data_IF_709430439099
#
_entry.id   IF_709430439099
#
_cell.length_a   1.000
_cell.length_b   1.000
_cell.length_c   1.000
_cell.angle_alpha   90.00
_cell.angle_beta   90.00
_cell.angle_gamma   90.00
#
_symmetry.space_group_name_H-M   'P 1'
#
loop_
_entity.id
_entity.type
_entity.pdbx_description
1 polymer ?
#
# COMPACT_ATOMS: atom_id res chain seq x y z
N UNK A 1 -37.57 -48.90 -9.44
CA UNK A 1 -36.98 -47.96 -8.68
C UNK A 1 -37.02 -46.96 -9.16
N UNK A 2 -37.37 -46.14 -7.95
CA UNK A 2 -36.98 -44.93 -8.62
C UNK A 2 -35.96 -43.99 -8.60
N UNK A 3 -35.74 -43.87 -9.65
CA UNK A 3 -34.24 -43.03 -9.92
C UNK A 3 -34.13 -41.61 -9.86
N UNK A 4 -35.63 -41.52 -9.63
CA UNK A 4 -35.59 -39.50 -10.00
C UNK A 4 -35.25 -38.56 -8.56
N UNK A 5 -35.41 -39.46 -7.19
CA UNK A 5 -34.46 -38.03 -6.59
C UNK A 5 -33.17 -37.97 -6.31
N UNK A 6 -32.74 -38.61 -6.86
CA UNK A 6 -31.14 -39.01 -7.38
C UNK A 6 -30.96 -38.19 -8.18
N UNK A 7 -31.58 -38.11 -9.05
CA UNK A 7 -30.85 -36.99 -10.39
C UNK A 7 -30.89 -35.54 -9.92
N UNK A 8 -32.20 -35.53 -9.08
CA UNK A 8 -32.04 -33.79 -8.64
C UNK A 8 -31.32 -33.50 -7.81
N UNK A 9 -30.96 -34.58 -6.98
CA UNK A 9 -29.80 -34.03 -5.65
C UNK A 9 -28.41 -33.64 -6.55
N UNK A 10 -28.61 -34.48 -7.25
CA UNK A 10 -26.85 -34.17 -8.05
C UNK A 10 -27.23 -32.89 -9.16
N UNK A 11 -28.10 -32.74 -9.35
CA UNK A 11 -28.37 -31.08 -10.05
C UNK A 11 -28.16 -29.84 -9.29
N UNK A 12 -28.65 -30.04 -8.29
CA UNK A 12 -28.29 -28.89 -7.11
C UNK A 12 -26.95 -28.80 -6.35
N UNK A 13 -26.09 -30.01 -6.66
CA UNK A 13 -24.31 -29.88 -6.24
C UNK A 13 -23.92 -29.39 -7.38
N UNK A 14 -23.96 -29.43 -8.58
CA UNK A 14 -23.52 -28.91 -9.76
C UNK A 14 -23.50 -27.12 -9.78
N UNK A 15 -24.28 -26.48 -9.18
CA UNK A 15 -24.21 -25.46 -8.47
C UNK A 15 -24.10 -24.25 -7.42
N UNK A 16 -22.72 -24.97 -7.26
CA UNK A 16 -21.86 -24.28 -6.38
C UNK A 16 -20.70 -23.40 -7.07
N UNK A 17 -21.82 -21.89 -7.14
CA UNK A 17 -20.75 -21.39 -8.04
C UNK A 17 -19.89 -20.95 -6.70
N UNK A 18 -18.49 -20.77 -7.40
CA UNK A 18 -17.46 -20.61 -6.53
C UNK A 18 -17.83 -18.69 -6.39
N UNK A 19 -18.14 -17.95 -5.47
CA UNK A 19 -17.71 -16.54 -5.16
C UNK A 19 -16.46 -16.70 -4.49
N UNK A 20 -15.43 -16.63 -5.77
CA UNK A 20 -13.90 -15.46 -5.83
C UNK A 20 -14.15 -14.66 -4.92
N UNK A 21 -13.72 -14.23 -3.92
CA UNK A 21 -13.62 -12.42 -3.50
C UNK A 21 -12.04 -12.29 -3.83
N UNK A 22 -12.02 -10.85 -4.40
CA UNK A 22 -10.46 -10.10 -5.24
C UNK A 22 -9.84 -10.41 -3.65
N UNK A 23 -8.40 -11.39 -4.61
CA UNK A 23 -7.53 -10.85 -3.76
C UNK A 23 -6.84 -9.75 -3.39
N UNK A 24 -6.05 -9.25 -2.16
CA UNK A 24 -5.68 -8.12 -1.10
C UNK A 24 -4.81 -8.01 -2.56
N UNK A 25 -4.16 -6.36 -2.73
CA UNK A 25 -3.50 -5.64 -3.67
C UNK A 25 -2.84 -4.53 -3.14
N UNK A 26 -1.50 -4.65 -2.56
CA UNK A 26 -0.26 -3.60 -2.02
C UNK A 26 -0.51 -2.83 -3.57
N UNK A 27 -0.93 -1.45 -3.08
CA UNK A 27 -0.57 -0.09 -4.23
C UNK A 27 0.98 0.71 -3.89
N UNK A 28 1.21 1.08 -2.60
CA UNK A 28 2.23 1.76 -2.23
C UNK A 28 2.77 1.87 -0.61
N UNK A 29 3.77 2.06 0.04
CA UNK A 29 3.96 2.74 0.97
C UNK A 29 4.63 3.94 1.49
N UNK A 30 4.14 5.06 1.82
CA UNK A 30 4.87 6.59 1.76
C UNK A 30 5.11 6.57 3.76
N UNK A 31 5.82 6.94 3.48
CA UNK A 31 7.73 7.51 3.19
C UNK A 31 8.10 5.52 2.60
N UNK A 32 8.90 5.88 1.38
CA UNK A 32 9.46 4.34 0.69
C UNK A 32 10.50 3.86 1.24
N UNK A 33 10.63 4.97 2.41
CA UNK A 33 11.79 3.94 3.16
C UNK A 33 12.26 5.03 4.79
N UNK A 34 13.26 4.53 5.15
CA UNK A 34 13.76 5.23 6.22
C UNK A 34 15.05 5.21 6.80
N UNK A 35 15.27 6.42 7.84
CA UNK A 35 16.97 5.85 8.46
C UNK A 35 16.90 4.95 9.23
N UNK A 36 18.51 4.20 9.28
CA UNK A 36 18.48 3.02 10.61
C UNK A 36 18.50 3.82 12.09
N UNK A 37 17.88 3.06 13.30
CA UNK A 37 17.70 4.02 14.13
C UNK A 37 16.53 4.67 14.53
N UNK A 38 15.72 4.97 13.54
CA UNK A 38 14.75 5.54 14.00
C UNK A 38 13.07 4.61 13.87
N UNK A 39 12.28 5.18 13.86
CA UNK A 39 10.43 4.95 13.92
C UNK A 39 10.04 5.71 12.98
N UNK A 40 9.15 5.44 11.66
CA UNK A 40 8.61 5.65 10.76
C UNK A 40 7.25 5.27 10.88
N UNK A 41 6.05 6.42 10.75
CA UNK A 41 5.03 6.15 10.71
C UNK A 41 4.76 5.72 9.17
N UNK A 42 4.26 5.08 8.86
CA UNK A 42 3.68 4.61 7.20
C UNK A 42 2.64 4.58 7.06
N UNK A 43 2.48 4.60 5.91
CA UNK A 43 0.76 4.97 4.95
C UNK A 43 0.61 4.06 4.14
N UNK A 44 0.58 3.04 3.93
CA UNK A 44 -0.05 1.76 2.95
C UNK A 44 -1.27 1.83 2.14
N UNK A 45 -1.01 2.10 0.80
CA UNK A 45 -2.15 1.85 -0.13
C UNK A 45 -2.97 0.77 -0.18
N UNK A 46 -3.56 -0.03 -0.33
CA UNK A 46 -4.36 -1.35 -0.57
C UNK A 46 -5.85 -1.49 -0.78
N UNK A 47 -5.89 -2.46 -1.77
CA UNK A 47 -7.22 -3.07 -2.63
C UNK A 47 -7.19 -3.97 -1.89
N UNK A 48 -8.77 -4.06 -1.09
CA UNK A 48 -9.11 -5.41 -1.11
C UNK A 48 -9.15 -5.99 0.72
N UNK A 49 -8.60 -4.76 1.15
CA UNK A 49 -7.86 -5.29 2.82
C UNK A 49 -9.32 -4.78 3.95
N UNK A 50 -10.29 -4.56 3.52
CA UNK A 50 -11.29 -4.29 4.14
C UNK A 50 -10.73 -2.99 5.06
N UNK A 51 -11.15 -3.55 6.41
CA UNK A 51 -10.70 -2.62 7.70
C UNK A 51 -9.84 -2.76 7.85
N UNK A 52 -8.88 -3.62 7.94
CA UNK A 52 -7.65 -4.45 8.51
C UNK A 52 -6.88 -5.35 7.53
N UNK A 53 -5.90 -5.47 7.84
CA UNK A 53 -5.05 -6.77 7.10
C UNK A 53 -3.63 -7.27 8.37
N UNK A 54 -3.35 -8.21 7.55
CA UNK A 54 -1.81 -8.60 8.09
C UNK A 54 -0.42 -7.91 7.72
N UNK A 55 0.10 -7.48 8.11
CA UNK A 55 1.62 -7.00 7.49
C UNK A 55 2.84 -7.37 7.73
N UNK A 56 3.16 -8.28 7.33
CA UNK A 56 4.64 -8.30 7.09
C UNK A 56 5.83 -8.16 6.96
N UNK A 57 6.73 -7.18 6.98
CA UNK A 57 7.82 -6.48 7.26
C UNK A 57 8.91 -7.39 7.06
N UNK A 58 9.95 -8.14 6.10
CA UNK A 58 10.88 -8.96 6.35
C UNK A 58 12.59 -8.38 6.20
N UNK A 59 13.14 -9.11 6.60
CA UNK A 59 14.76 -8.28 6.75
C UNK A 59 15.21 -8.37 8.08
N UNK A 60 16.53 -8.48 8.39
CA UNK A 60 17.23 -8.03 9.65
C UNK A 60 16.94 -6.48 10.13
N UNK A 61 16.67 -6.45 11.48
CA UNK A 61 16.28 -5.14 11.71
C UNK A 61 15.59 -4.46 11.57
N UNK A 62 14.75 -4.65 11.11
CA UNK A 62 13.36 -3.94 10.76
C UNK A 62 11.95 -4.94 11.69
N UNK A 63 11.25 -4.10 12.11
CA UNK A 63 9.99 -4.27 12.75
C UNK A 63 8.55 -3.38 12.14
N UNK A 64 8.01 -4.07 12.49
CA UNK A 64 6.05 -3.33 12.55
C UNK A 64 4.95 -3.84 13.25
N UNK A 65 4.15 -2.88 12.94
CA UNK A 65 2.89 -3.67 14.13
C UNK A 65 2.51 -4.99 13.27
N UNK A 66 1.77 -5.95 13.11
CA UNK A 66 1.55 -7.34 12.24
C UNK A 66 0.12 -7.06 11.66
N UNK A 67 -0.36 -5.98 12.42
CA UNK A 67 -1.97 -5.78 11.73
C UNK A 67 -2.08 -3.86 11.26
N UNK A 68 -2.29 -3.85 10.18
CA UNK A 68 -2.37 -2.69 9.76
C UNK A 68 -3.89 -2.28 9.74
N UNK A 69 -4.38 -0.93 10.52
CA UNK A 69 -5.85 -0.24 10.08
C UNK A 69 -6.03 0.50 9.48
N UNK A 70 -7.32 0.44 8.78
CA UNK A 70 -7.53 1.71 7.60
C UNK A 70 -7.33 3.08 8.44
N UNK A 71 -7.58 4.12 7.69
CA UNK A 71 -7.26 5.32 7.81
C UNK A 71 -7.92 6.25 7.05
N UNK A 72 -8.06 7.60 6.92
CA UNK A 72 -8.47 8.49 6.54
C UNK A 72 -7.79 8.23 5.10
N UNK A 73 -8.79 8.06 3.87
CA UNK A 73 -7.88 7.85 2.85
C UNK A 73 -7.59 8.74 2.07
N UNK A 74 -6.23 9.33 1.59
CA UNK A 74 -5.97 10.37 0.58
C UNK A 74 -6.58 10.57 -0.59
N UNK A 75 -7.09 11.32 -1.18
CA UNK A 75 -7.80 11.37 -2.73
C UNK A 75 -6.42 11.64 -3.20
N UNK A 76 -6.36 11.08 -4.68
CA UNK A 76 -5.53 11.32 -5.44
C UNK A 76 -6.35 11.26 -6.60
N UNK A 77 -6.23 12.70 -7.21
CA UNK A 77 -6.45 12.88 -8.43
C UNK A 77 -6.61 11.93 -10.14
N UNK A 78 -7.71 10.76 -10.06
CA UNK A 78 -7.53 9.86 -11.13
C UNK A 78 -6.96 10.50 -12.46
N UNK A 79 -6.48 9.99 -13.35
CA UNK A 79 -6.40 10.46 -14.45
C UNK A 79 -7.53 10.68 -15.52
N UNK A 80 -6.82 12.36 -16.09
CA UNK A 80 -8.38 12.54 -17.24
C UNK A 80 -8.82 11.50 -18.30
N UNK A 81 -9.58 10.80 -17.82
CA UNK A 81 -10.34 9.54 -19.02
C UNK A 81 -11.37 10.41 -19.74
N UNK A 82 -10.99 10.26 -21.24
CA UNK A 82 -12.04 10.68 -22.16
C UNK A 82 -13.27 9.82 -21.92
N UNK A 83 -14.64 9.91 -22.25
CA UNK A 83 -15.91 8.97 -22.39
C UNK A 83 -15.78 7.96 -23.75
N UNK A 84 -16.00 6.86 -23.65
CA UNK A 84 -17.08 6.59 -22.85
C UNK A 84 -16.05 5.79 -21.61
N UNK A 85 -15.02 5.67 -21.73
CA UNK A 85 -14.20 4.61 -20.70
C UNK A 85 -14.47 5.87 -18.83
N UNK A 86 -14.15 6.71 -19.35
CA UNK A 86 -14.59 7.59 -18.04
C UNK A 86 -15.97 7.02 -16.76
N UNK A 87 -16.77 6.08 -17.74
CA UNK A 87 -17.86 5.73 -17.04
C UNK A 87 -17.72 4.36 -16.58
N UNK A 88 -16.42 3.90 -16.49
CA UNK A 88 -16.08 2.27 -15.86
C UNK A 88 -15.86 2.71 -14.40
N UNK A 89 -16.40 1.75 -13.22
CA UNK A 89 -15.59 1.69 -12.29
C UNK A 89 -14.72 1.96 -12.09
N UNK A 90 -13.94 2.72 -11.21
CA UNK A 90 -12.30 3.11 -10.89
C UNK A 90 -12.06 2.59 -9.37
N UNK A 91 -11.84 1.55 -8.95
CA UNK A 91 -11.53 0.79 -8.04
C UNK A 91 -10.01 1.73 -7.58
N UNK A 92 -10.32 2.24 -6.31
CA UNK A 92 -9.08 2.83 -5.28
C UNK A 92 -8.55 2.30 -4.70
N UNK A 93 -7.20 2.83 -4.66
CA UNK A 93 -6.92 1.63 -3.10
C UNK A 93 -7.30 2.76 -1.73
N UNK A 94 -7.64 2.05 -0.44
CA UNK A 94 -7.38 2.16 0.52
C UNK A 94 -6.71 2.97 1.29
N UNK A 95 -6.09 3.58 2.56
CA UNK A 95 -5.12 4.12 3.10
C UNK A 95 -5.16 3.06 4.47
N UNK A 96 -4.16 2.44 5.37
CA UNK A 96 -3.75 2.20 6.39
C UNK A 96 -2.53 2.41 7.21
N UNK A 97 -2.68 2.50 7.99
CA UNK A 97 -1.18 3.16 9.60
C UNK A 97 -0.77 1.81 9.46
N UNK A 98 0.42 2.08 9.92
CA UNK A 98 1.55 1.22 10.30
C UNK A 98 2.36 2.13 11.27
N UNK A 99 3.20 1.58 11.79
CA UNK A 99 4.40 2.21 12.14
C UNK A 99 5.77 0.91 12.26
N UNK A 100 6.78 1.24 11.57
CA UNK A 100 7.88 1.01 11.37
C UNK A 100 9.20 1.41 12.43
N UNK A 101 9.89 -0.13 12.98
CA UNK A 101 11.25 0.27 13.70
C UNK A 101 12.13 -0.22 13.15
N UNK A 102 13.42 0.36 13.00
CA UNK A 102 14.40 0.45 12.11
C UNK A 102 15.68 0.30 13.21
N UNK A 103 16.05 -0.40 13.45
CA UNK A 103 17.25 -0.83 14.23
C UNK A 103 18.24 0.10 13.76
N UNK A 104 19.43 0.46 14.97
CA UNK A 104 20.47 1.50 14.47
C UNK A 104 21.37 0.64 14.13
N UNK A 105 21.62 -0.90 13.96
CA UNK A 105 22.18 -2.01 13.36
C UNK A 105 21.68 -2.44 11.95
N UNK A 106 20.44 -1.88 11.63
CA UNK A 106 20.03 -2.81 10.44
C UNK A 106 20.75 -2.43 9.38
N UNK A 107 20.92 -3.26 7.99
CA UNK A 107 21.18 -3.48 7.19
C UNK A 107 21.00 -2.87 6.42
N UNK A 108 21.94 -1.57 5.21
CA UNK A 108 20.92 -0.77 4.64
C UNK A 108 20.57 -1.37 3.41
N UNK A 109 19.72 -0.51 2.46
CA UNK A 109 19.54 -1.31 1.07
C UNK A 109 17.67 -1.91 1.64
N UNK A 110 17.15 -2.60 0.32
CA UNK A 110 15.93 -3.13 0.24
C UNK A 110 15.44 -4.07 1.58
N UNK A 111 14.08 -3.43 1.84
CA UNK A 111 13.52 -4.55 2.55
C UNK A 111 11.88 -4.76 1.99
N UNK A 112 11.85 -6.03 1.92
CA UNK A 112 10.74 -6.51 1.07
C UNK A 112 9.67 -6.97 2.48
N UNK A 113 7.88 -6.34 2.09
CA UNK A 113 6.94 -6.41 2.20
C UNK A 113 5.98 -6.89 1.88
N UNK A 114 4.76 -7.08 2.64
CA UNK A 114 3.68 -7.66 2.01
C UNK A 114 2.41 -8.06 2.93
N UNK A 115 0.94 -7.16 2.44
CA UNK A 115 0.04 -7.47 3.18
C UNK A 115 -1.22 -8.80 2.85
N UNK A 116 -1.73 -9.41 3.66
CA UNK A 116 -2.59 -10.92 3.83
C UNK A 116 -4.05 -10.31 4.44
N UNK A 117 -4.63 -11.12 4.28
CA UNK A 117 -6.38 -11.02 4.26
C UNK A 117 -6.14 -12.93 3.94
N UNK A 118 -7.92 -13.15 4.54
CA UNK A 118 -8.21 -14.64 4.46
C UNK A 118 -8.45 -15.25 2.85
N UNK A 119 -8.11 -14.15 2.10
CA UNK A 119 -8.34 -14.28 0.76
C UNK A 119 -7.11 -14.42 -0.34
N UNK A 120 -5.93 -14.23 0.51
CA UNK A 120 -4.85 -14.06 0.05
C UNK A 120 -3.54 -13.43 0.43
N UNK A 121 -2.47 -13.08 -0.31
CA UNK A 121 -1.24 -12.27 -0.36
C UNK A 121 -1.04 -11.60 -1.13
N UNK A 122 -0.31 -9.92 -1.11
CA UNK A 122 -0.22 -9.31 -2.02
C UNK A 122 1.04 -10.20 -2.60
N UNK A 123 1.59 -9.39 -3.84
CA UNK A 123 2.78 -9.32 -4.22
C UNK A 123 3.71 -8.26 -3.42
N UNK A 124 4.95 -8.85 -3.29
CA UNK A 124 6.15 -8.17 -2.32
C UNK A 124 6.07 -6.88 -2.86
N UNK A 125 6.35 -5.84 -1.91
CA UNK A 125 7.05 -4.46 -2.27
C UNK A 125 8.03 -3.99 -1.53
N UNK A 126 8.95 -2.96 -1.81
CA UNK A 126 9.84 -2.40 -1.27
C UNK A 126 9.69 -1.66 -0.38
N UNK A 127 10.45 -1.34 0.84
CA UNK A 127 10.57 -0.14 1.61
C UNK A 127 12.27 -0.18 1.50
N UNK A 128 13.06 1.23 1.70
CA UNK A 128 14.34 1.15 1.88
C UNK A 128 14.91 1.35 3.23
N UNK A 129 15.92 0.60 3.41
CA UNK A 129 16.54 1.21 4.90
C UNK A 129 17.81 2.16 4.34
N UNK A 130 17.59 3.46 4.77
CA UNK A 130 18.92 4.60 4.70
C UNK A 130 20.18 4.60 6.01
N UNK A 131 20.86 5.66 5.83
CA UNK A 131 21.67 6.27 6.93
C UNK A 131 21.24 7.49 6.78
N UNK A 132 21.42 8.14 5.69
CA UNK A 132 21.28 9.75 5.72
C UNK A 132 20.16 10.06 6.25
N UNK A 133 20.01 11.43 6.71
CA UNK A 133 18.88 12.04 6.88
C UNK A 133 17.61 11.92 6.25
N UNK A 134 16.45 12.14 6.63
CA UNK A 134 15.13 11.66 5.87
C UNK A 134 14.58 12.81 6.27
N UNK A 135 14.01 13.48 4.88
CA UNK A 135 13.24 14.98 4.48
C UNK A 135 11.88 14.27 4.18
N UNK A 136 10.85 14.06 4.79
CA UNK A 136 9.02 13.50 3.91
C UNK A 136 8.38 14.69 3.78
N UNK A 137 8.39 14.90 2.07
CA UNK A 137 7.74 16.02 1.33
C UNK A 137 6.60 16.32 2.09
N UNK A 138 6.64 18.05 2.30
CA UNK A 138 4.95 18.05 2.67
C UNK A 138 4.71 18.81 1.42
N UNK A 139 3.48 18.50 1.05
CA UNK A 139 2.39 18.65 -0.09
C UNK A 139 1.79 19.76 0.08
N UNK A 140 1.85 20.32 -1.29
CA UNK A 140 1.78 22.47 -1.38
C UNK A 140 0.66 22.00 -2.32
N UNK A 141 -0.80 22.97 -2.10
CA UNK A 141 -1.41 23.35 -3.31
C UNK A 141 -1.01 24.20 -3.71
N UNK A 142 -0.87 24.34 -5.25
CA UNK A 142 -0.35 25.44 -6.11
C UNK A 142 0.64 25.20 -6.55
N UNK A 143 1.45 27.02 -6.20
CA UNK A 143 3.34 26.88 -6.80
C UNK A 143 3.69 26.37 -5.85
N UNK A 144 5.13 25.71 -6.49
CA UNK A 144 6.08 25.23 -5.75
C UNK A 144 7.05 25.68 -4.92
N UNK A 145 7.01 25.46 -3.40
CA UNK A 145 7.89 26.92 -3.13
C UNK A 145 9.23 26.09 -2.56
N UNK A 146 10.48 26.63 -2.43
CA UNK A 146 11.86 25.93 -2.19
C UNK A 146 12.01 25.72 -1.10
N UNK A 147 11.98 24.42 -0.78
CA UNK A 147 12.40 23.76 0.69
C UNK A 147 14.24 23.51 0.32
N UNK A 148 14.22 24.12 1.54
CA UNK A 148 15.63 24.85 2.08
C UNK A 148 16.38 23.00 2.76
N UNK A 149 17.19 22.51 2.46
CA UNK A 149 17.97 21.03 2.66
C UNK A 149 19.35 21.24 2.66
N UNK A 150 19.91 20.31 3.58
CA UNK A 150 21.34 20.24 4.06
C UNK A 150 21.90 18.95 3.25
N UNK A 151 22.62 18.71 2.54
CA UNK A 151 23.28 17.67 2.04
C UNK A 151 24.51 17.19 2.78
N UNK A 152 24.66 15.95 3.03
CA UNK A 152 23.70 14.94 2.03
C UNK A 152 22.28 14.05 3.12
N UNK A 153 21.30 14.10 2.38
CA UNK A 153 20.03 14.11 2.23
C UNK A 153 19.45 12.88 1.60
N UNK A 154 18.08 12.07 2.20
CA UNK A 154 17.30 11.21 1.42
C UNK A 154 16.21 12.25 1.58
N UNK A 155 15.32 12.16 0.51
CA UNK A 155 13.95 12.47 0.63
C UNK A 155 12.77 11.60 0.45
N UNK A 156 12.05 11.58 1.13
CA UNK A 156 10.95 10.69 0.65
C UNK A 156 9.99 11.37 -0.26
N UNK A 157 9.42 11.67 -1.23
CA UNK A 157 8.53 12.19 -2.02
C UNK A 157 7.71 11.17 -2.89
N UNK A 158 6.29 11.57 -3.23
CA UNK A 158 5.67 11.04 -4.38
C UNK A 158 4.83 11.84 -5.46
N UNK A 159 4.60 11.17 -5.96
CA UNK A 159 3.88 12.48 -7.39
C UNK A 159 2.11 12.46 -6.74
N UNK A 160 2.14 13.54 -6.34
CA UNK A 160 1.04 14.07 -5.96
C UNK A 160 1.32 15.63 -5.76
N UNK A 161 -0.07 16.76 -5.74
CA UNK A 161 -1.55 16.18 -6.89
C UNK A 161 -0.52 15.98 -8.90
N UNK A 162 -1.83 16.32 -9.55
CA UNK A 162 -1.33 16.37 -10.68
C UNK A 162 -0.46 17.48 -11.38
N UNK A 163 0.66 17.08 -12.03
CA UNK A 163 1.07 18.51 -12.53
C UNK A 163 2.03 18.60 -10.77
N UNK A 164 2.51 18.28 -9.70
CA UNK A 164 3.20 18.28 -8.87
C UNK A 164 4.77 18.35 -9.03
N UNK A 165 5.55 19.81 -8.68
CA UNK A 165 6.61 20.00 -8.65
C UNK A 165 7.43 20.30 -6.97
N UNK A 166 8.48 19.74 -6.95
CA UNK A 166 9.08 19.92 -5.92
C UNK A 166 10.53 20.41 -6.15
N UNK A 167 10.46 21.84 -5.18
CA UNK A 167 11.96 22.40 -5.22
C UNK A 167 12.35 22.34 -4.32
N UNK A 168 14.45 21.70 -4.18
CA UNK A 168 14.95 21.45 -3.28
C UNK A 168 16.04 22.59 -3.47
N UNK A 169 16.27 22.95 -2.43
CA UNK A 169 17.67 24.31 -2.06
C UNK A 169 18.47 24.08 -1.38
#
# INVERSE_FOLDING_TARGET
MRLTPLLFILAILCVVSNSLADPPQASYIFPAGGQRGTTVDVRIGALNLLDQGQFLLEGQGVKAKPIVKQMETLWFEGPRIRQPASQRKEDYPKDYANTLTIDQNAPLGPRTWRLSNSQGVTQSKKFVVGHLPEIIEDEIDGNPIPTQVTLPVTINGRIFPREDIDIWT
#
